data_IF_901600547003
#
_entry.id   IF_901600547003
#
_cell.length_a   1.000
_cell.length_b   1.000
_cell.length_c   1.000
_cell.angle_alpha   90.00
_cell.angle_beta   90.00
_cell.angle_gamma   90.00
#
_symmetry.space_group_name_H-M   'P 1'
#
loop_
_entity.id
_entity.type
_entity.pdbx_description
1 polymer ?
#
# COMPACT_ATOMS: atom_id res chain seq x y z
N UNK A 1 -3.89 16.18 27.47
CA UNK A 1 -4.80 15.75 28.27
C UNK A 1 -6.16 16.10 27.14
N UNK A 2 -6.24 14.63 26.35
CA UNK A 2 -7.53 15.04 25.33
C UNK A 2 -7.48 13.25 24.83
N UNK A 3 -8.07 12.38 26.00
CA UNK A 3 -8.48 11.29 25.43
C UNK A 3 -9.65 11.18 25.20
N UNK A 4 -9.83 11.19 23.63
CA UNK A 4 -10.56 11.23 22.81
C UNK A 4 -10.93 9.66 22.75
N UNK A 5 -11.34 8.37 23.57
CA UNK A 5 -11.80 7.18 23.93
C UNK A 5 -13.67 7.39 23.43
N UNK A 6 -13.54 7.34 22.50
CA UNK A 6 -14.85 7.26 22.08
C UNK A 6 -15.42 5.73 22.15
N UNK A 7 -16.65 5.92 23.00
CA UNK A 7 -16.96 5.13 24.01
C UNK A 7 -17.90 4.30 22.43
N UNK A 8 -17.23 3.34 21.81
CA UNK A 8 -18.00 2.39 20.83
C UNK A 8 -19.89 2.23 21.00
N UNK A 9 -20.59 3.08 20.45
CA UNK A 9 -21.82 2.89 20.74
C UNK A 9 -22.04 1.05 20.49
N UNK A 10 -22.66 0.97 21.30
CA UNK A 10 -23.17 -0.57 21.77
C UNK A 10 -24.07 -0.89 20.41
N UNK A 11 -23.25 -1.39 19.03
CA UNK A 11 -24.38 -1.50 17.88
C UNK A 11 -24.85 -3.05 18.13
N UNK A 12 -25.99 -2.68 17.45
CA UNK A 12 -27.30 -3.80 17.69
C UNK A 12 -26.73 -5.08 17.39
N UNK A 13 -26.97 -6.21 18.04
CA UNK A 13 -26.93 -7.51 18.60
C UNK A 13 -26.81 -8.16 16.72
N UNK A 14 -28.13 -8.08 16.19
CA UNK A 14 -28.54 -8.38 14.71
C UNK A 14 -28.08 -7.51 13.63
N UNK A 15 -27.49 -6.05 13.78
CA UNK A 15 -26.84 -5.64 12.68
C UNK A 15 -25.44 -6.19 12.76
N UNK A 16 -24.98 -6.04 13.59
CA UNK A 16 -23.24 -6.60 14.04
C UNK A 16 -23.02 -8.02 13.20
N UNK A 17 -23.85 -8.89 13.54
CA UNK A 17 -24.42 -10.44 12.55
C UNK A 17 -24.48 -10.02 11.14
N UNK A 18 -25.31 -9.47 11.18
CA UNK A 18 -25.15 -8.98 9.44
C UNK A 18 -23.93 -8.08 8.58
N UNK A 19 -23.22 -7.11 9.41
CA UNK A 19 -21.87 -6.83 8.81
C UNK A 19 -20.66 -7.55 9.00
N UNK A 20 -21.00 -8.71 10.14
CA UNK A 20 -19.72 -9.43 9.77
C UNK A 20 -20.31 -10.93 8.34
N UNK A 21 -21.40 -11.04 8.50
CA UNK A 21 -21.83 -11.88 6.74
C UNK A 21 -21.44 -11.07 5.40
N UNK A 22 -21.62 -9.31 5.88
CA UNK A 22 -21.25 -8.89 4.76
C UNK A 22 -20.19 -8.90 4.64
N UNK A 23 -19.49 -8.39 5.38
CA UNK A 23 -17.64 -8.24 5.16
C UNK A 23 -17.15 -9.59 5.07
N UNK A 24 -15.37 -9.43 5.07
CA UNK A 24 -14.19 -10.12 5.19
C UNK A 24 -14.23 -9.94 6.84
N UNK A 25 -13.05 -10.94 7.02
CA UNK A 25 -12.31 -11.03 8.38
C UNK A 25 -10.95 -11.48 7.95
N UNK A 26 -9.94 -10.30 8.41
CA UNK A 26 -8.74 -10.63 8.58
C UNK A 26 -8.57 -11.49 9.99
N UNK A 27 -8.22 -12.71 10.36
CA UNK A 27 -7.74 -13.23 11.68
C UNK A 27 -5.68 -13.52 11.35
N UNK A 28 -5.33 -12.33 12.49
CA UNK A 28 -3.75 -12.47 12.52
C UNK A 28 -3.04 -13.04 13.69
N UNK A 29 -2.41 -13.79 13.71
CA UNK A 29 -1.96 -14.95 14.57
C UNK A 29 -0.62 -14.09 15.46
N UNK A 30 -0.57 -14.30 16.41
CA UNK A 30 0.55 -14.00 17.13
C UNK A 30 1.62 -12.84 16.82
N UNK A 31 0.84 -12.10 16.51
CA UNK A 31 1.50 -10.25 16.30
C UNK A 31 1.61 -10.08 17.60
N UNK A 32 3.17 -9.38 17.72
CA UNK A 32 3.78 -8.73 18.75
C UNK A 32 3.22 -7.64 19.57
N UNK A 33 2.37 -7.94 21.11
CA UNK A 33 2.37 -6.61 21.70
C UNK A 33 2.99 -5.71 21.15
N UNK A 34 2.20 -4.27 21.07
CA UNK A 34 2.82 -2.91 20.95
C UNK A 34 3.36 -2.83 19.58
N UNK A 35 2.92 -4.07 18.24
CA UNK A 35 2.87 -3.40 16.72
C UNK A 35 1.72 -2.57 16.67
N UNK A 36 2.51 -1.63 15.68
CA UNK A 36 1.42 -0.76 14.95
C UNK A 36 0.98 -1.28 13.88
N UNK A 37 -0.53 -1.45 13.96
CA UNK A 37 -0.99 -2.33 12.97
C UNK A 37 -2.44 -1.41 12.06
N UNK A 38 -2.18 -1.15 10.88
CA UNK A 38 -2.66 -0.39 10.43
C UNK A 38 -3.03 -1.26 9.34
N UNK A 39 -4.99 -0.98 8.98
CA UNK A 39 -5.98 -1.38 7.87
C UNK A 39 -6.57 0.27 7.27
N UNK A 40 -6.11 0.31 6.08
CA UNK A 40 -6.81 1.46 5.19
C UNK A 40 -6.01 2.75 6.03
N UNK A 41 -7.29 3.91 6.03
CA UNK A 41 -7.05 5.11 6.87
C UNK A 41 -6.68 4.69 8.88
N UNK A 42 -6.93 3.51 9.02
CA UNK A 42 -7.06 3.33 10.42
C UNK A 42 -5.75 2.88 11.21
N UNK A 43 -5.25 3.01 12.11
CA UNK A 43 -4.49 2.55 12.77
C UNK A 43 -4.36 2.39 14.22
N UNK A 44 -3.65 1.14 14.94
CA UNK A 44 -4.26 0.59 16.41
C UNK A 44 -2.66 0.48 16.81
N UNK A 45 -2.71 0.27 18.26
CA UNK A 45 -1.27 -0.33 18.82
C UNK A 45 -2.11 -2.05 19.48
N UNK A 46 -1.46 -2.78 19.17
CA UNK A 46 -2.08 -4.71 19.07
C UNK A 46 -1.75 -4.79 20.89
N UNK A 47 -2.28 -4.84 21.44
CA UNK A 47 -3.10 -5.17 22.60
C UNK A 47 -2.70 -6.72 22.90
N UNK A 48 -2.62 -7.20 23.93
CA UNK A 48 -2.98 -8.84 24.42
C UNK A 48 -3.58 -9.95 23.84
N UNK A 49 -4.74 -9.39 23.44
CA UNK A 49 -5.98 -10.24 22.98
C UNK A 49 -6.50 -10.01 21.23
N UNK A 50 -6.04 -9.20 20.50
CA UNK A 50 -5.98 -8.06 19.41
C UNK A 50 -5.38 -9.87 18.54
N UNK A 51 -6.41 -10.12 17.88
CA UNK A 51 -6.36 -11.69 16.92
C UNK A 51 -6.30 -10.70 15.24
N UNK A 52 -6.46 -9.33 14.98
CA UNK A 52 -7.10 -8.49 13.96
C UNK A 52 -9.01 -8.24 13.90
N UNK A 53 -9.41 -8.04 12.54
CA UNK A 53 -10.00 -7.47 12.08
C UNK A 53 -11.43 -7.60 12.08
N UNK A 54 -12.71 -7.38 12.39
CA UNK A 54 -14.04 -8.12 11.49
C UNK A 54 -14.57 -7.25 10.56
N UNK A 55 -15.57 -7.83 9.65
CA UNK A 55 -16.57 -6.91 9.23
C UNK A 55 -15.82 -5.59 8.10
N UNK A 56 -15.14 -6.38 7.34
CA UNK A 56 -13.83 -5.53 6.50
C UNK A 56 -14.56 -5.90 5.73
N UNK A 57 -15.14 -4.50 4.60
CA UNK A 57 -15.94 -4.55 3.62
C UNK A 57 -15.29 -4.85 2.51
N UNK A 58 -16.62 -5.57 1.38
CA UNK A 58 -15.65 -5.98 0.09
C UNK A 58 -14.83 -4.83 -1.00
N UNK A 59 -13.58 -5.23 -1.19
CA UNK A 59 -12.64 -4.55 -2.05
C UNK A 59 -11.61 -4.52 -2.00
N UNK A 60 -10.57 -3.70 -2.39
CA UNK A 60 -9.40 -3.20 -1.82
C UNK A 60 -9.15 -2.51 -0.59
N UNK A 61 -7.96 -3.51 0.01
CA UNK A 61 -7.64 -2.76 1.71
C UNK A 61 -6.02 -2.84 1.27
N UNK A 62 -5.11 -1.95 2.19
CA UNK A 62 -4.10 -1.66 2.32
C UNK A 62 -3.87 -2.20 3.94
N UNK A 63 -3.42 -3.22 3.74
CA UNK A 63 -2.41 -3.61 5.47
C UNK A 63 -1.58 -3.19 5.95
N UNK A 64 -0.70 -2.46 6.55
CA UNK A 64 0.62 -2.39 7.14
C UNK A 64 0.14 -2.30 8.44
N UNK A 65 2.30 -2.99 9.13
CA UNK A 65 2.46 -2.50 10.68
C UNK A 65 4.02 -2.50 10.79
N UNK A 66 4.37 -2.36 11.87
CA UNK A 66 5.65 -1.70 12.39
C UNK A 66 5.89 -2.59 13.59
N UNK A 67 6.67 -3.12 13.64
CA UNK A 67 7.17 -4.22 14.80
C UNK A 67 8.11 -2.86 15.68
N UNK A 68 7.72 -2.84 17.13
CA UNK A 68 8.68 -2.71 18.12
C UNK A 68 9.84 -3.24 18.00
N UNK A 69 11.24 -2.69 18.07
CA UNK A 69 12.07 -3.00 18.76
C UNK A 69 11.81 -3.60 20.01
N UNK A 70 13.14 -4.61 21.01
CA UNK A 70 12.91 -5.13 22.45
C UNK A 70 12.67 -4.27 22.78
N UNK A 71 13.62 -2.91 23.05
CA UNK A 71 13.04 -1.98 24.17
C UNK A 71 12.07 -0.94 23.98
N UNK A 72 11.20 -1.05 22.75
CA UNK A 72 9.46 -0.81 22.45
C UNK A 72 10.24 1.70 22.40
N UNK A 73 11.22 1.33 21.95
CA UNK A 73 11.12 3.30 21.69
C UNK A 73 11.78 3.36 20.06
N UNK A 74 11.71 2.14 19.16
CA UNK A 74 12.31 2.34 18.06
C UNK A 74 10.88 1.39 17.36
N UNK A 75 10.76 1.33 15.93
CA UNK A 75 10.32 0.58 15.75
C UNK A 75 10.77 0.46 14.11
N UNK A 76 10.49 -0.65 13.49
CA UNK A 76 10.92 -1.43 12.20
C UNK A 76 10.90 -0.60 11.17
N UNK A 77 11.01 -0.72 9.86
CA UNK A 77 10.30 -0.53 8.53
C UNK A 77 9.40 -0.45 8.39
N UNK A 78 8.13 0.31 8.01
CA UNK A 78 7.12 -0.08 7.94
C UNK A 78 7.02 -1.27 6.88
N UNK A 79 6.25 -2.50 6.60
CA UNK A 79 5.61 -3.45 5.70
C UNK A 79 4.39 -3.31 5.42
N UNK A 80 3.89 -2.84 4.66
CA UNK A 80 2.23 -3.16 3.58
C UNK A 80 2.58 -3.83 2.80
N UNK A 81 0.72 -4.16 2.89
CA UNK A 81 0.58 -5.16 1.58
C UNK A 81 -0.86 -4.92 1.03
N UNK A 82 -1.08 -4.98 -0.23
CA UNK A 82 -2.86 -4.92 -0.74
C UNK A 82 -3.39 -6.25 -0.53
N UNK A 83 -4.50 -6.09 0.11
CA UNK A 83 -5.64 -7.19 0.01
C UNK A 83 -7.05 -7.13 -0.85
N UNK A 84 -7.42 -7.48 -1.47
CA UNK A 84 -9.18 -7.93 -2.40
C UNK A 84 -9.94 -8.56 -1.47
N UNK A 85 -10.60 -8.31 -0.81
CA UNK A 85 -11.39 -9.40 0.03
C UNK A 85 -13.05 -9.17 -0.48
N UNK A 86 -13.42 -10.27 -0.24
CA UNK A 86 -14.36 -10.24 -0.58
C UNK A 86 -15.85 -10.83 0.45
N UNK A 87 -16.76 -10.80 0.09
CA UNK A 87 -18.45 -11.18 1.50
C UNK A 87 -18.15 -12.13 1.91
N UNK A 88 -17.62 -12.44 2.88
CA UNK A 88 -17.95 -13.54 4.41
C UNK A 88 -16.49 -14.50 3.89
N UNK A 89 -15.51 -13.90 3.39
CA UNK A 89 -14.11 -14.18 3.41
C UNK A 89 -13.20 -14.17 4.76
N UNK A 90 -12.89 -15.12 4.88
CA UNK A 90 -11.75 -15.36 5.92
C UNK A 90 -9.85 -15.01 5.40
N UNK A 91 -9.28 -14.43 5.18
CA UNK A 91 -7.99 -14.09 5.47
C UNK A 91 -7.27 -14.52 6.71
N UNK A 92 -6.48 -15.64 6.71
CA UNK A 92 -5.64 -15.91 7.96
C UNK A 92 -4.06 -15.55 7.38
N UNK A 93 -3.10 -14.52 8.49
CA UNK A 93 -1.55 -14.87 8.24
C UNK A 93 -0.99 -14.75 9.88
N UNK A 94 0.03 -15.37 9.55
CA UNK A 94 0.34 -15.49 11.28
C UNK A 94 1.37 -14.56 10.93
N UNK A 95 2.65 -14.34 12.10
CA UNK A 95 3.10 -13.43 12.58
C UNK A 95 4.78 -14.44 12.80
N UNK A 96 5.44 -14.14 11.65
CA UNK A 96 7.05 -15.25 11.81
C UNK A 96 7.52 -14.25 12.17
N UNK A 97 8.17 -14.79 13.62
CA UNK A 97 9.40 -14.13 14.56
C UNK A 97 10.61 -14.50 13.69
N UNK A 98 11.23 -14.88 12.94
CA UNK A 98 12.62 -14.77 12.40
C UNK A 98 12.31 -14.15 11.36
N UNK A 99 10.76 -13.92 10.28
CA UNK A 99 10.96 -12.89 9.43
C UNK A 99 10.53 -11.85 9.75
N UNK A 100 10.15 -11.69 10.95
CA UNK A 100 9.34 -10.40 11.48
C UNK A 100 8.25 -9.94 10.39
N UNK A 101 7.35 -10.92 10.23
CA UNK A 101 6.88 -10.59 9.25
C UNK A 101 5.19 -11.28 9.16
N UNK A 102 4.39 -10.75 8.62
CA UNK A 102 2.90 -11.77 8.40
C UNK A 102 3.03 -12.65 7.19
N UNK A 103 2.83 -13.77 7.33
CA UNK A 103 3.26 -14.83 5.99
C UNK A 103 1.93 -15.62 6.40
N UNK A 104 1.57 -16.19 4.59
CA UNK A 104 0.89 -17.19 4.54
C UNK A 104 1.10 -18.49 5.46
N UNK A 105 0.11 -19.06 5.59
CA UNK A 105 -0.54 -20.57 6.26
C UNK A 105 -0.27 -21.73 5.33
N UNK A 106 0.25 -22.84 5.46
CA UNK A 106 -0.45 -23.93 4.60
C UNK A 106 -1.60 -24.21 4.30
N UNK A 107 -2.03 -24.57 3.85
CA UNK A 107 -3.82 -24.68 3.51
C UNK A 107 -4.56 -25.62 4.50
N UNK A 108 -3.99 -26.88 4.96
CA UNK A 108 -4.72 -27.31 5.76
C UNK A 108 -4.68 -25.88 7.27
N UNK A 109 -3.80 -25.40 7.68
CA UNK A 109 -3.68 -24.63 8.51
C UNK A 109 -4.87 -23.26 8.34
N UNK A 110 -5.01 -22.97 7.33
CA UNK A 110 -5.78 -22.14 6.61
C UNK A 110 -7.42 -22.65 6.69
N UNK A 111 -7.40 -23.65 6.31
CA UNK A 111 -8.72 -23.99 6.50
C UNK A 111 -9.69 -24.43 7.80
N UNK A 112 -8.41 -24.83 9.34
CA UNK A 112 -8.63 -24.75 10.19
C UNK A 112 -9.03 -23.65 10.79
N UNK A 113 -8.70 -22.25 10.87
CA UNK A 113 -8.25 -20.95 11.65
C UNK A 113 -9.60 -20.46 10.87
N UNK A 114 -9.88 -20.59 9.59
CA UNK A 114 -11.14 -20.46 8.61
C UNK A 114 -12.37 -20.58 9.05
N UNK A 115 -12.24 -21.91 9.32
CA UNK A 115 -13.30 -22.54 10.51
C UNK A 115 -13.70 -22.05 11.87
N UNK A 116 -12.75 -21.94 12.27
CA UNK A 116 -12.83 -22.10 13.47
C UNK A 116 -13.26 -20.25 13.97
N UNK A 117 -12.92 -19.23 12.93
CA UNK A 117 -13.63 -17.96 12.71
C UNK A 117 -15.29 -17.86 12.20
N UNK A 118 -15.43 -18.88 11.46
CA UNK A 118 -16.68 -19.00 11.13
C UNK A 118 -17.62 -19.26 12.59
N UNK A 119 -17.32 -20.32 13.20
CA UNK A 119 -17.76 -20.73 14.62
C UNK A 119 -17.31 -19.67 15.47
N UNK A 120 -17.15 -18.92 15.39
CA UNK A 120 -16.89 -17.44 16.24
C UNK A 120 -16.20 -17.40 17.76
N UNK A 121 -15.03 -18.62 17.01
CA UNK A 121 -14.12 -19.25 18.31
C UNK A 121 -13.12 -17.72 18.82
N UNK A 122 -13.24 -16.80 17.90
CA UNK A 122 -12.21 -15.90 17.53
C UNK A 122 -13.05 -14.59 17.90
N UNK A 123 -14.42 -13.92 18.43
CA UNK A 123 -15.21 -12.93 18.08
C UNK A 123 -14.87 -11.95 19.12
N UNK A 124 -14.56 -12.29 20.75
CA UNK A 124 -13.73 -11.69 21.34
C UNK A 124 -12.54 -10.94 21.42
N UNK A 125 -11.71 -11.38 20.01
CA UNK A 125 -10.16 -11.14 19.79
C UNK A 125 -10.23 -10.49 18.46
N UNK A 126 -11.68 -10.17 17.75
CA UNK A 126 -11.46 -9.46 16.50
C UNK A 126 -12.31 -7.96 17.05
N UNK A 127 -11.33 -6.83 16.54
CA UNK A 127 -11.89 -5.58 16.45
C UNK A 127 -12.76 -5.13 14.87
N UNK A 128 -13.86 -4.61 15.54
CA UNK A 128 -14.65 -4.27 14.05
C UNK A 128 -14.01 -3.28 13.12
N UNK A 129 -14.16 -3.26 12.17
CA UNK A 129 -13.72 -2.71 11.18
C UNK A 129 -14.29 -1.12 11.67
N UNK A 130 -13.34 -0.32 11.40
CA UNK A 130 -14.59 1.81 11.57
C UNK A 130 -15.43 1.61 10.44
N UNK A 131 -16.52 1.35 9.90
CA UNK A 131 -17.16 1.70 9.24
C UNK A 131 -17.36 3.17 8.36
N UNK A 132 -17.40 4.24 9.62
CA UNK A 132 -17.18 5.69 9.39
C UNK A 132 -16.29 6.26 8.59
N UNK A 133 -14.79 5.79 8.74
CA UNK A 133 -13.41 5.87 8.10
C UNK A 133 -13.94 5.60 6.37
N UNK A 134 -14.74 4.64 6.28
CA UNK A 134 -14.94 3.45 4.72
C UNK A 134 -14.87 4.77 3.79
N UNK A 135 -15.92 5.52 3.89
CA UNK A 135 -16.23 6.36 3.05
C UNK A 135 -14.66 7.11 2.11
N UNK A 136 -14.05 7.41 3.10
CA UNK A 136 -12.86 8.50 2.72
C UNK A 136 -11.65 6.98 2.33
N UNK A 137 -11.92 6.02 2.77
CA UNK A 137 -10.93 4.71 1.84
C UNK A 137 -11.26 4.73 0.62
N UNK A 138 -12.94 4.74 0.49
CA UNK A 138 -12.92 4.63 -0.63
C UNK A 138 -12.88 5.15 -2.06
N UNK A 139 -12.75 6.59 -1.34
CA UNK A 139 -12.22 7.77 -2.87
C UNK A 139 -11.12 7.69 -2.70
N UNK A 140 -10.11 6.93 -1.53
CA UNK A 140 -8.69 6.52 -2.06
C UNK A 140 -7.99 5.81 -3.28
N UNK A 141 -9.36 4.28 -2.96
CA UNK A 141 -9.05 3.16 -3.72
C UNK A 141 -10.17 3.18 -4.97
N UNK A 142 -10.84 4.10 -5.09
CA UNK A 142 -11.97 3.58 -6.41
C UNK A 142 -11.41 2.92 -7.40
N UNK A 143 -10.30 3.35 -7.70
CA UNK A 143 -9.28 3.03 -8.88
C UNK A 143 -8.31 1.72 -8.67
N UNK A 144 -8.08 1.45 -7.41
CA UNK A 144 -7.71 0.26 -7.41
C UNK A 144 -8.85 -1.59 -7.75
N UNK A 145 -8.59 -1.87 -8.99
CA UNK A 145 -8.89 -3.02 -9.00
C UNK A 145 -7.81 -4.05 -9.08
N UNK A 146 -8.40 -5.58 -8.55
CA UNK A 146 -7.39 -6.34 -8.26
C UNK A 146 -6.74 -7.03 -9.30
N UNK A 147 -6.84 -6.75 -11.08
CA UNK A 147 -5.70 -6.16 -11.76
C UNK A 147 -4.48 -4.93 -11.82
N UNK A 148 -4.99 -3.87 -11.26
CA UNK A 148 -4.10 -2.75 -11.11
C UNK A 148 -3.47 -3.58 -9.94
N UNK A 149 -3.80 -3.75 -8.72
CA UNK A 149 -2.87 -4.01 -7.55
C UNK A 149 -2.37 -5.94 -7.97
N UNK A 150 -2.21 -6.10 -8.66
CA UNK A 150 -1.57 -7.96 -9.29
C UNK A 150 -0.73 -7.31 -10.32
N UNK A 151 -0.62 -5.89 -11.03
CA UNK A 151 0.03 -5.66 -12.09
C UNK A 151 1.22 -4.53 -11.38
N UNK A 152 0.86 -4.12 -10.11
CA UNK A 152 1.96 -3.23 -9.83
C UNK A 152 2.93 -4.06 -8.20
N UNK A 153 1.91 -4.97 -7.63
CA UNK A 153 2.51 -5.23 -6.51
C UNK A 153 3.55 -6.47 -6.66
N UNK A 154 4.76 -5.67 -5.63
CA UNK A 154 5.99 -6.78 -5.76
C UNK A 154 5.89 -8.05 -5.81
N UNK A 155 6.79 -8.98 -6.15
CA UNK A 155 6.89 -10.55 -5.58
C UNK A 155 6.76 -10.81 -4.26
N UNK A 156 5.95 -11.22 -4.07
CA UNK A 156 5.61 -11.52 -2.29
C UNK A 156 4.29 -10.57 -2.15
N UNK A 157 3.98 -9.45 -2.77
CA UNK A 157 3.25 -8.66 -2.58
C UNK A 157 3.21 -7.24 -1.48
N UNK A 158 4.54 -8.03 -0.02
CA UNK A 158 4.77 -6.95 0.77
C UNK A 158 5.94 -5.75 0.10
N UNK A 159 5.37 -4.61 0.20
CA UNK A 159 6.33 -2.88 -0.17
C UNK A 159 6.77 -2.41 1.30
N UNK A 160 7.98 -2.57 1.19
CA UNK A 160 8.67 -1.90 2.71
C UNK A 160 10.08 -1.43 1.94
N UNK A 161 10.07 -0.40 2.46
CA UNK A 161 11.36 0.52 1.92
C UNK A 161 12.69 -0.04 2.63
N UNK A 162 12.78 -1.15 2.93
CA UNK A 162 13.84 -2.40 3.25
C UNK A 162 14.49 -3.14 2.17
N UNK A 163 13.69 -3.35 1.33
CA UNK A 163 13.68 -3.80 -0.19
C UNK A 163 13.90 -2.79 -1.40
N UNK A 164 13.01 -2.09 -1.09
CA UNK A 164 13.82 -0.64 -1.96
C UNK A 164 15.04 -0.43 -2.54
N UNK A 165 15.51 -1.12 -3.22
CA UNK A 165 17.10 -0.63 -3.87
C UNK A 165 17.04 -0.15 -5.35
N UNK A 166 15.84 -0.44 -6.05
CA UNK A 166 15.90 0.37 -7.61
C UNK A 166 15.58 1.91 -7.86
N UNK A 167 15.50 2.61 -6.74
CA UNK A 167 15.21 3.94 -6.84
C UNK A 167 16.22 4.37 -6.53
N UNK A 168 17.67 4.31 -5.96
CA UNK A 168 18.97 4.57 -6.14
C UNK A 168 20.03 4.74 -7.16
N UNK A 169 19.38 3.69 -8.23
CA UNK A 169 20.03 3.87 -9.67
C UNK A 169 20.01 4.61 -10.57
N UNK A 170 18.36 5.62 -10.15
CA UNK A 170 17.83 6.68 -11.23
C UNK A 170 19.01 7.81 -10.71
N UNK A 171 18.89 8.30 -11.56
CA UNK A 171 19.87 9.99 -11.50
C UNK A 171 18.79 10.71 -10.54
N UNK A 172 19.15 10.98 -9.47
CA UNK A 172 18.15 11.84 -8.89
C UNK A 172 17.93 13.35 -9.67
N UNK A 173 16.55 13.83 -10.04
CA UNK A 173 16.51 14.99 -10.61
C UNK A 173 16.68 16.23 -9.94
N UNK A 174 16.08 16.68 -8.52
CA UNK A 174 16.98 17.86 -8.18
C UNK A 174 17.64 17.47 -6.68
N UNK A 175 18.64 18.66 -6.18
CA UNK A 175 19.07 19.25 -5.22
C UNK A 175 18.65 18.00 -3.85
N UNK A 176 17.44 18.32 -3.82
CA UNK A 176 16.42 17.43 -2.60
C UNK A 176 17.19 15.98 -2.63
N UNK A 177 16.87 15.60 -3.64
CA UNK A 177 16.95 14.34 -4.28
C UNK A 177 18.62 13.50 -4.07
N UNK A 178 19.12 14.36 -4.60
CA UNK A 178 20.82 14.01 -4.21
C UNK A 178 20.90 14.04 -2.67
N UNK A 179 20.27 14.77 -1.75
CA UNK A 179 20.82 15.14 -0.38
C UNK A 179 20.00 13.90 0.21
N UNK A 180 19.04 13.59 -0.49
CA UNK A 180 17.86 12.64 0.28
C UNK A 180 18.78 10.92 0.26
N UNK A 181 19.36 11.09 -0.98
CA UNK A 181 20.18 10.05 -1.81
C UNK A 181 21.48 10.27 -1.07
N UNK A 182 21.68 10.53 -0.45
CA UNK A 182 23.00 10.56 0.69
C UNK A 182 23.20 10.20 1.89
N UNK A 183 21.57 10.84 2.36
CA UNK A 183 21.39 10.26 3.46
C UNK A 183 21.19 8.74 4.31
N UNK A 184 20.52 8.70 2.79
CA UNK A 184 20.05 7.10 3.10
C UNK A 184 21.33 6.23 2.88
N UNK A 185 21.91 6.72 2.07
CA UNK A 185 23.52 5.69 2.04
C UNK A 185 24.48 5.96 3.35
N UNK A 186 24.25 7.19 4.14
CA UNK A 186 24.77 7.33 5.64
C UNK A 186 23.76 6.60 6.31
N UNK A 187 23.05 6.48 6.42
CA UNK A 187 21.89 5.14 7.33
C UNK A 187 22.13 4.47 7.24
N UNK A 188 21.88 3.62 8.98
CA UNK A 188 21.70 2.07 9.07
C UNK A 188 21.30 1.37 8.03
N UNK A 189 20.45 1.74 7.37
CA UNK A 189 19.34 1.01 6.19
C UNK A 189 20.38 0.20 5.24
N UNK A 190 21.46 1.05 4.65
CA UNK A 190 22.31 0.14 3.32
C UNK A 190 22.86 -0.52 4.04
N UNK A 191 23.48 -0.70 5.05
CA UNK A 191 24.05 -1.48 5.89
C UNK A 191 24.00 -3.32 5.87
N UNK A 192 22.64 -3.34 6.22
CA UNK A 192 22.09 -4.60 6.83
C UNK A 192 20.81 -5.02 5.54
N UNK A 193 21.20 -4.26 4.13
CA UNK A 193 20.21 -4.74 3.20
C UNK A 193 20.61 -6.29 2.71
N UNK A 194 19.96 -7.35 2.90
CA UNK A 194 20.46 -8.72 2.28
C UNK A 194 20.63 -8.49 0.60
N UNK A 195 22.25 -9.26 0.31
CA UNK A 195 22.50 -9.31 -0.93
C UNK A 195 21.58 -10.29 -1.44
N UNK A 196 20.42 -9.82 -2.49
CA UNK A 196 19.39 -10.72 -2.96
C UNK A 196 19.63 -10.65 -4.41
N UNK A 197 19.47 -11.28 -5.06
CA UNK A 197 19.46 -11.18 -6.81
C UNK A 197 18.16 -11.50 -6.89
N UNK A 198 17.33 -10.14 -7.31
CA UNK A 198 16.18 -9.99 -7.29
C UNK A 198 15.35 -8.56 -7.58
N UNK A 199 14.90 -7.85 -8.52
CA UNK A 199 13.92 -7.01 -8.38
C UNK A 199 12.53 -7.27 -7.36
N UNK A 200 12.90 -6.41 -5.96
CA UNK A 200 12.19 -6.84 -4.86
C UNK A 200 10.73 -5.33 -4.46
N UNK A 201 11.00 -4.47 -5.68
CA UNK A 201 10.41 -3.58 -5.46
C UNK A 201 9.19 -3.20 -6.25
N UNK A 202 8.31 -2.83 -6.78
CA UNK A 202 6.60 -2.51 -7.36
C UNK A 202 7.00 -2.22 -9.20
N UNK A 203 6.04 -2.50 -9.62
CA UNK A 203 6.08 -2.51 -11.53
C UNK A 203 5.55 -1.43 -11.34
N UNK A 204 6.07 -0.31 -11.01
CA UNK A 204 5.79 1.06 -11.85
C UNK A 204 6.07 1.15 -13.25
N UNK A 205 5.30 1.72 -13.97
CA UNK A 205 4.95 2.25 -15.01
C UNK A 205 6.59 3.63 -15.18
N UNK A 206 7.28 2.96 -16.22
CA UNK A 206 8.36 4.14 -16.05
C UNK A 206 8.12 5.51 -17.13
N UNK A 207 7.89 6.53 -16.23
CA UNK A 207 7.53 7.99 -16.69
C UNK A 207 8.73 8.82 -17.24
N UNK A 208 9.15 9.39 -18.38
CA UNK A 208 10.27 9.83 -19.11
C UNK A 208 10.36 11.08 -18.08
N UNK A 209 11.46 11.61 -17.60
CA UNK A 209 11.18 12.93 -17.21
C UNK A 209 11.41 14.03 -17.98
N UNK A 210 11.77 14.06 -19.79
CA UNK A 210 11.72 14.52 -20.20
C UNK A 210 11.32 13.44 -22.06
N UNK A 211 10.90 14.35 -22.71
CA UNK A 211 10.45 13.88 -24.27
C UNK A 211 12.07 14.14 -25.22
N UNK A 212 12.97 13.44 -25.13
CA UNK A 212 13.82 12.86 -25.84
C UNK A 212 13.69 12.95 -27.75
N UNK A 213 13.66 13.69 -28.60
CA UNK A 213 13.68 13.61 -29.83
C UNK A 213 14.58 13.96 -31.00
N UNK A 214 16.08 12.94 -31.68
CA UNK A 214 17.18 13.39 -32.16
C UNK A 214 16.89 14.13 -33.75
N UNK A 215 15.47 13.72 -34.08
CA UNK A 215 14.86 14.48 -35.47
C UNK A 215 13.93 15.87 -35.75
N UNK A 216 14.48 16.50 -34.37
CA UNK A 216 12.69 17.72 -34.36
C UNK A 216 13.48 18.95 -34.05
N UNK A 217 13.19 20.39 -34.69
CA UNK A 217 14.09 21.25 -34.36
C UNK A 217 13.69 21.54 -32.41
N UNK A 218 15.02 22.41 -32.39
CA UNK A 218 14.72 22.91 -31.16
C UNK A 218 13.57 23.94 -30.15
N UNK A 219 13.14 24.33 -31.04
CA UNK A 219 11.15 25.02 -30.76
C UNK A 219 10.87 23.65 -30.46
N UNK A 220 10.67 23.08 -31.42
CA UNK A 220 9.49 22.07 -31.18
C UNK A 220 9.87 20.85 -30.17
N UNK A 221 11.00 20.24 -29.83
CA UNK A 221 11.17 19.81 -28.78
C UNK A 221 10.94 20.59 -27.06
N UNK A 222 11.22 22.56 -27.29
CA UNK A 222 11.12 22.62 -26.16
C UNK A 222 9.42 22.78 -25.89
N UNK A 223 8.68 23.27 -27.24
CA UNK A 223 7.10 22.36 -26.59
C UNK A 223 6.21 21.57 -26.64
N UNK A 224 7.05 20.50 -26.84
CA UNK A 224 6.81 18.93 -26.02
C UNK A 224 6.83 18.88 -24.85
N UNK A 225 8.18 19.47 -24.46
CA UNK A 225 8.85 19.53 -23.09
C UNK A 225 7.86 20.80 -21.76
N UNK A 226 7.41 21.68 -22.47
CA UNK A 226 6.39 22.42 -21.90
C UNK A 226 4.96 21.81 -21.99
N UNK A 227 4.31 21.50 -22.86
CA UNK A 227 3.44 20.83 -22.55
C UNK A 227 3.51 19.18 -23.05
N UNK A 228 3.14 18.67 -21.93
CA UNK A 228 3.40 16.89 -21.91
C UNK A 228 1.94 16.01 -22.30
N UNK A 229 1.62 16.77 -23.20
CA UNK A 229 0.12 16.09 -23.29
C UNK A 229 0.37 14.25 -24.46
N UNK A 230 1.12 15.12 -25.15
CA UNK A 230 1.43 13.83 -26.37
C UNK A 230 1.83 12.63 -25.64
N UNK A 231 3.14 12.92 -24.69
CA UNK A 231 4.04 12.19 -24.04
C UNK A 231 3.15 11.00 -22.98
N UNK A 232 1.96 11.81 -22.58
CA UNK A 232 0.58 11.45 -21.32
C UNK A 232 -0.02 10.29 -22.39
N UNK A 233 -0.56 10.89 -23.68
CA UNK A 233 -1.56 9.99 -24.91
C UNK A 233 -0.42 8.65 -25.06
N UNK A 234 0.81 8.90 -25.41
CA UNK A 234 1.62 7.61 -25.07
C UNK A 234 1.89 6.61 -24.49
N UNK A 235 2.04 7.35 -22.92
CA UNK A 235 1.89 6.55 -21.99
C UNK A 235 0.43 5.70 -21.80
N UNK A 236 -0.86 6.34 -22.20
CA UNK A 236 -1.84 5.67 -21.88
C UNK A 236 -2.20 4.31 -22.82
N UNK A 237 -1.62 4.22 -24.24
CA UNK A 237 -1.79 3.61 -25.40
C UNK A 237 -0.64 2.86 -25.24
N UNK A 238 0.28 2.74 -24.79
CA UNK A 238 1.77 1.59 -24.84
C UNK A 238 1.44 1.11 -23.28
N UNK A 239 1.14 1.37 -22.04
CA UNK A 239 1.12 0.61 -21.13
C UNK A 239 0.01 0.35 -19.89
N UNK A 240 -1.51 0.90 -20.57
CA UNK A 240 -2.99 0.72 -20.13
C UNK A 240 -3.56 0.90 -20.73
N UNK A 241 -3.55 0.73 -22.36
CA UNK A 241 -4.58 0.17 -23.13
C UNK A 241 -5.46 1.41 -23.60
N UNK A 242 -4.91 2.40 -23.22
CA UNK A 242 -5.98 3.85 -23.36
C UNK A 242 -6.89 4.34 -22.43
N UNK A 243 -6.97 3.14 -21.52
CA UNK A 243 -7.78 3.27 -20.07
C UNK A 243 -7.23 3.96 -19.43
N UNK A 244 -7.61 4.81 -18.90
CA UNK A 244 -7.29 6.21 -17.96
C UNK A 244 -7.18 5.94 -16.79
N UNK A 245 -7.88 4.94 -16.35
CA UNK A 245 -8.77 4.31 -14.67
C UNK A 245 -7.56 3.25 -14.55
N UNK A 246 -6.69 2.82 -15.21
CA UNK A 246 -5.68 2.37 -14.61
C UNK A 246 -4.31 2.85 -14.82
N UNK A 247 -4.16 3.82 -15.25
CA UNK A 247 -3.14 5.00 -14.67
C UNK A 247 -3.89 5.44 -13.60
N UNK A 248 -5.12 5.92 -13.10
CA UNK A 248 -5.70 6.42 -11.99
C UNK A 248 -5.24 5.86 -11.09
N UNK A 249 -5.52 4.44 -11.13
CA UNK A 249 -4.97 3.34 -10.11
C UNK A 249 -3.76 2.90 -9.86
N UNK A 250 -3.01 3.27 -11.09
CA UNK A 250 -1.58 3.28 -10.70
C UNK A 250 -1.13 4.71 -9.94
N UNK A 251 -1.84 5.87 -10.12
CA UNK A 251 -1.47 6.83 -9.08
C UNK A 251 -2.20 6.92 -7.61
N UNK A 252 -3.19 6.17 -7.77
CA UNK A 252 -3.25 5.77 -5.83
C UNK A 252 -2.56 4.81 -5.22
N UNK A 253 -2.50 3.71 -6.26
CA UNK A 253 -1.59 2.51 -5.19
C UNK A 253 -0.39 3.63 -4.96
N UNK A 254 0.26 4.28 -6.28
CA UNK A 254 1.70 4.54 -5.52
C UNK A 254 1.43 5.82 -4.10
N UNK A 255 0.51 6.29 -4.13
CA UNK A 255 -0.28 7.42 -3.13
C UNK A 255 -0.40 6.64 -1.93
N UNK A 256 -0.77 5.44 -1.84
CA UNK A 256 -1.52 4.64 -0.40
C UNK A 256 -0.32 3.69 -0.19
N UNK A 257 0.63 3.14 -1.10
CA UNK A 257 1.72 2.42 -0.74
C UNK A 257 3.00 3.87 0.02
N UNK A 258 2.98 4.99 -0.65
CA UNK A 258 3.68 5.87 -0.37
C UNK A 258 3.08 6.05 1.33
N UNK A 259 1.99 6.75 1.53
CA UNK A 259 1.16 7.58 2.60
C UNK A 259 1.70 6.84 3.71
N UNK A 260 1.01 5.05 3.76
CA UNK A 260 0.64 4.44 4.53
C UNK A 260 1.98 3.41 4.52
N UNK A 261 2.34 2.39 3.58
CA UNK A 261 3.40 1.80 3.26
C UNK A 261 4.51 2.66 3.66
N UNK A 262 5.23 3.80 3.81
CA UNK A 262 5.92 4.26 3.39
C UNK A 262 7.58 4.07 2.87
N UNK A 263 6.82 4.12 1.54
CA UNK A 263 7.47 3.66 0.40
C UNK A 263 8.22 5.05 -0.69
N UNK A 264 9.45 4.80 -0.42
CA UNK A 264 10.04 5.80 -1.53
C UNK A 264 10.11 6.03 -2.39
N UNK A 265 9.72 4.55 -3.14
CA UNK A 265 9.40 3.87 -4.55
C UNK A 265 8.35 4.79 -5.03
N UNK A 266 7.27 3.98 -4.18
CA UNK A 266 6.00 4.62 -4.92
C UNK A 266 5.92 6.03 -4.53
N UNK A 267 6.63 7.13 -3.49
CA UNK A 267 6.73 8.78 -3.40
C UNK A 267 6.85 8.53 -4.92
N UNK A 268 8.22 8.30 -5.24
CA UNK A 268 8.71 8.67 -6.72
C UNK A 268 8.08 8.59 -7.80
N UNK A 269 7.15 7.32 -7.60
CA UNK A 269 6.29 7.47 -8.87
C UNK A 269 5.35 8.13 -8.11
N UNK A 270 4.64 8.49 -7.52
CA UNK A 270 3.29 9.69 -7.28
C UNK A 270 3.55 10.64 -7.41
N UNK A 271 5.53 11.17 -7.30
CA UNK A 271 5.31 12.72 -7.88
C UNK A 271 5.49 12.48 -9.20
N UNK A 272 5.64 11.26 -10.01
CA UNK A 272 5.77 11.42 -11.81
C UNK A 272 5.13 11.64 -12.02
N UNK A 273 3.72 10.37 -11.65
CA UNK A 273 2.50 10.96 -12.10
C UNK A 273 1.86 12.39 -12.44
N UNK A 274 1.79 12.71 -11.09
CA UNK A 274 1.32 14.17 -10.63
C UNK A 274 2.11 15.31 -11.40
N UNK A 275 3.17 14.81 -11.57
CA UNK A 275 4.29 16.22 -12.05
C UNK A 275 3.57 15.88 -13.82
N UNK A 276 3.51 14.79 -14.37
CA UNK A 276 3.26 14.46 -15.77
C UNK A 276 1.91 14.71 -15.99
N UNK A 277 0.93 14.86 -15.42
CA UNK A 277 -0.45 15.28 -15.29
C UNK A 277 -0.78 16.40 -15.50
N UNK A 278 0.02 17.43 -14.34
CA UNK A 278 0.29 18.87 -14.40
C UNK A 278 1.24 19.54 -15.01
N UNK A 279 1.86 19.08 -15.90
CA UNK A 279 2.43 19.62 -17.22
C UNK A 279 1.81 19.22 -18.60
N UNK A 280 0.32 18.83 -18.25
CA UNK A 280 -0.62 18.49 -19.70
C UNK A 280 -1.24 19.84 -19.71
N UNK A 281 -1.15 20.69 -20.69
CA UNK A 281 -1.80 21.75 -21.10
C UNK A 281 -3.13 21.77 -21.28
N UNK A 282 -3.44 20.97 -22.60
CA UNK A 282 -4.45 20.54 -23.13
C UNK A 282 -4.97 19.00 -23.20
N UNK A 283 -4.87 18.00 -22.50
CA UNK A 283 -5.08 17.21 -21.97
C UNK A 283 -6.35 17.26 -20.38
N UNK A 284 -6.33 18.47 -19.90
CA UNK A 284 -7.16 18.39 -19.10
C UNK A 284 -8.59 19.51 -19.25
N UNK A 285 -8.03 19.61 -20.50
CA UNK A 285 -9.84 20.16 -21.35
C UNK A 285 -10.99 19.59 -22.25
N UNK A 286 -10.30 18.08 -22.35
CA UNK A 286 -11.65 17.53 -23.31
C UNK A 286 -12.01 16.68 -22.19
#
# INVERSE_FOLDING_TARGET
MASGGGAAARMDPEVATELVRKGATLLLLDVPQRTLFGIDTQMFSVGPKFKGMKMVPPGAHFVYYCSPNRHGNEFAPTVGFFLTTHQSEVIVRKWDVQEERLIKLSEEEDIRYSEAVRHFEFDDQLGPYNLDSYGDWKQLSDYLSPNVIERLEPIGGEITIAWESSWMDKAPQSDMERRLVEQLREGKFAKNAPVQSGRRGCYYTSIPASVKHKDISGGDLTALNLDKTSLLETILAKNYEGQEDLFLGELQFAFIAFMMGQSLEAFMQWKALVSLLLSCSDAVLC
#
